data_IF_701934508925
#
_entry.id   IF_701934508925
#
_cell.length_a   1.000
_cell.length_b   1.000
_cell.length_c   1.000
_cell.angle_alpha   90.00
_cell.angle_beta   90.00
_cell.angle_gamma   90.00
#
_symmetry.space_group_name_H-M   'P 1'
#
loop_
_entity.id
_entity.type
_entity.pdbx_description
1 polymer ?
#
# COMPACT_ATOMS: atom_id res chain seq x y z
N UNK A 1 -2.74 -5.86 -17.13
CA UNK A 1 -2.87 -4.75 -16.01
C UNK A 1 -4.37 -3.77 -16.14
N UNK A 2 -4.57 -3.57 -14.91
CA UNK A 2 -6.15 -2.84 -14.69
C UNK A 2 -5.65 -1.80 -15.96
N UNK A 3 -4.60 -0.79 -16.13
CA UNK A 3 -4.91 -0.09 -17.14
C UNK A 3 -5.10 -0.49 -18.75
N UNK A 4 -4.66 -1.60 -19.19
CA UNK A 4 -4.70 -2.51 -20.31
C UNK A 4 -5.63 -2.90 -20.67
N UNK A 5 -6.56 -3.40 -19.84
CA UNK A 5 -7.84 -3.34 -19.71
C UNK A 5 -8.90 -2.42 -19.70
N UNK A 6 -8.51 -0.63 -19.05
CA UNK A 6 -9.21 -0.13 -19.72
C UNK A 6 -9.27 0.81 -20.96
N UNK A 7 -8.21 0.19 -22.14
CA UNK A 7 -7.63 0.73 -23.24
C UNK A 7 -7.11 2.36 -22.89
N UNK A 8 -6.04 2.63 -22.02
CA UNK A 8 -6.02 3.98 -21.75
C UNK A 8 -4.07 3.65 -21.91
N UNK A 9 -3.99 4.48 -23.04
CA UNK A 9 -2.74 4.79 -23.65
C UNK A 9 -1.60 5.32 -22.97
N UNK A 10 -0.61 4.52 -22.07
CA UNK A 10 0.42 4.93 -21.25
C UNK A 10 1.66 4.45 -22.06
N UNK A 11 2.79 5.29 -21.23
CA UNK A 11 4.35 4.57 -22.02
C UNK A 11 4.65 4.23 -20.32
N UNK A 12 5.54 2.90 -20.20
CA UNK A 12 5.45 2.28 -19.15
C UNK A 12 6.76 3.22 -18.13
N UNK A 13 7.79 3.95 -18.89
CA UNK A 13 8.64 4.91 -18.55
C UNK A 13 8.18 5.79 -17.93
N UNK A 14 7.31 6.24 -18.40
CA UNK A 14 6.27 7.66 -17.54
C UNK A 14 5.34 7.30 -16.08
N UNK A 15 5.17 6.14 -16.18
CA UNK A 15 4.52 5.23 -14.76
C UNK A 15 5.43 4.82 -13.91
N UNK A 16 6.72 4.41 -14.64
CA UNK A 16 7.93 4.38 -13.80
C UNK A 16 8.51 5.28 -13.22
N UNK A 17 8.89 6.83 -14.18
CA UNK A 17 8.85 8.11 -13.56
C UNK A 17 7.98 8.37 -12.33
N UNK A 18 6.86 7.69 -12.94
CA UNK A 18 6.04 8.99 -11.38
C UNK A 18 6.29 7.54 -10.53
N UNK A 19 5.81 6.91 -10.09
CA UNK A 19 6.48 6.25 -8.76
C UNK A 19 7.78 6.07 -8.37
N UNK A 20 8.42 6.93 -9.28
CA UNK A 20 10.16 7.36 -8.43
C UNK A 20 10.13 8.60 -8.29
N UNK A 21 8.99 9.79 -8.36
CA UNK A 21 8.76 11.00 -7.91
C UNK A 21 8.07 10.09 -6.56
N UNK A 22 7.30 9.76 -6.63
CA UNK A 22 6.32 9.05 -5.36
C UNK A 22 7.14 9.20 -4.41
N UNK A 23 8.22 7.99 -4.34
CA UNK A 23 9.23 7.92 -3.58
C UNK A 23 9.94 9.02 -3.03
N UNK A 24 10.88 9.67 -4.46
CA UNK A 24 11.37 10.71 -4.41
C UNK A 24 11.27 11.56 -3.24
N UNK A 25 10.12 12.17 -3.00
CA UNK A 25 9.31 13.12 -2.92
C UNK A 25 9.21 13.05 -1.22
N UNK A 26 9.24 12.29 -0.70
CA UNK A 26 9.62 11.96 1.09
C UNK A 26 10.93 12.50 1.54
N UNK A 27 11.86 12.11 0.66
CA UNK A 27 13.50 12.42 0.95
C UNK A 27 13.31 13.57 0.61
N UNK A 28 13.02 14.32 -0.45
CA UNK A 28 13.16 15.53 -0.97
C UNK A 28 12.35 16.81 0.10
N UNK A 29 11.20 16.44 0.65
CA UNK A 29 10.62 17.39 1.69
C UNK A 29 11.43 17.45 3.15
N UNK A 30 11.81 15.83 3.14
CA UNK A 30 13.08 15.87 4.62
C UNK A 30 14.34 16.64 4.56
N UNK A 31 15.01 16.62 3.02
CA UNK A 31 15.82 17.31 2.85
C UNK A 31 15.82 19.16 3.05
N UNK A 32 14.65 19.41 2.54
CA UNK A 32 14.53 20.60 2.75
C UNK A 32 14.09 21.15 4.16
N UNK A 33 12.91 20.51 4.42
CA UNK A 33 11.90 21.02 5.75
C UNK A 33 12.56 20.26 6.93
N UNK A 34 13.30 18.97 7.07
CA UNK A 34 13.96 18.24 7.81
C UNK A 34 12.93 17.15 8.22
N UNK A 35 11.74 17.03 7.95
CA UNK A 35 10.89 16.05 8.25
C UNK A 35 9.43 16.61 7.80
N UNK A 36 8.53 15.12 7.91
CA UNK A 36 7.31 15.20 7.51
C UNK A 36 6.48 15.10 7.98
N UNK A 37 5.14 16.24 7.78
CA UNK A 37 4.00 16.26 9.15
C UNK A 37 2.49 16.51 8.62
N UNK A 38 2.28 17.66 7.31
CA UNK A 38 1.51 17.80 6.77
C UNK A 38 0.49 16.91 6.60
N UNK A 39 1.25 15.82 5.02
CA UNK A 39 0.78 14.77 4.45
C UNK A 39 0.01 13.85 5.15
N UNK A 40 1.08 13.42 6.09
CA UNK A 40 0.35 12.23 7.06
C UNK A 40 -0.62 12.68 8.13
N UNK A 41 -0.52 13.89 8.27
CA UNK A 41 -1.53 14.62 9.16
C UNK A 41 -2.56 13.95 9.04
N UNK A 42 -2.86 14.67 7.20
CA UNK A 42 -3.97 14.55 6.53
C UNK A 42 -4.21 13.42 5.90
N UNK A 43 -3.61 12.43 6.04
CA UNK A 43 -3.76 10.77 5.49
C UNK A 43 -4.13 10.36 6.88
N UNK A 44 -3.83 10.86 7.93
CA UNK A 44 -4.84 10.30 9.28
C UNK A 44 -6.14 10.27 9.61
N UNK A 45 -5.98 11.95 9.51
CA UNK A 45 -7.61 12.80 9.78
C UNK A 45 -8.36 12.15 8.64
N UNK A 46 -7.94 11.97 7.31
CA UNK A 46 -8.92 11.01 6.67
C UNK A 46 -9.15 9.55 6.67
N UNK A 47 -8.27 8.89 7.41
CA UNK A 47 -8.33 7.31 7.39
C UNK A 47 -9.18 7.57 9.64
N UNK A 48 -9.01 8.38 10.12
CA UNK A 48 -10.28 8.79 10.91
C UNK A 48 -11.51 8.63 10.68
N UNK A 49 -11.60 9.84 9.97
CA UNK A 49 -13.10 10.26 9.60
C UNK A 49 -13.45 9.35 8.78
N UNK A 50 -13.02 8.44 7.75
CA UNK A 50 -13.41 7.12 7.54
C UNK A 50 -14.05 5.85 8.52
N UNK A 51 -13.21 5.68 9.31
CA UNK A 51 -13.74 5.15 10.59
C UNK A 51 -14.97 5.34 11.43
N UNK A 52 -14.81 6.92 11.71
CA UNK A 52 -15.53 7.35 12.98
C UNK A 52 -17.11 7.68 12.52
N UNK A 53 -17.13 7.94 10.65
CA UNK A 53 -17.92 8.14 10.29
C UNK A 53 -18.65 6.86 9.42
N UNK A 54 -18.37 5.62 9.63
CA UNK A 54 -18.80 4.46 9.08
C UNK A 54 -19.00 4.39 7.70
N UNK A 55 -18.14 5.42 6.80
CA UNK A 55 -17.89 5.44 5.36
C UNK A 55 -17.69 4.66 4.91
N UNK A 56 -17.15 3.10 5.31
CA UNK A 56 -16.74 1.80 4.38
C UNK A 56 -16.18 2.19 2.97
N UNK A 57 -15.15 3.20 3.33
CA UNK A 57 -14.26 3.67 1.87
C UNK A 57 -13.31 2.35 2.44
N UNK A 58 -12.74 2.52 0.45
CA UNK A 58 -11.27 1.32 -0.11
C UNK A 58 -10.06 2.38 0.55
N UNK A 59 -9.84 2.07 1.49
CA UNK A 59 -8.15 2.61 1.81
C UNK A 59 -6.95 1.94 1.73
N UNK A 60 -5.79 2.14 0.70
CA UNK A 60 -4.81 1.37 0.78
C UNK A 60 -4.00 1.45 2.29
N UNK A 61 -4.22 0.55 3.24
CA UNK A 61 -4.06 0.26 4.76
C UNK A 61 -2.94 -1.11 5.24
N UNK A 62 -2.28 -1.28 5.82
CA UNK A 62 -1.02 -2.39 6.43
C UNK A 62 -2.25 -2.91 7.16
N UNK A 63 -2.40 -4.61 6.31
CA UNK A 63 -3.37 -5.21 7.23
C UNK A 63 -2.50 -6.80 7.24
N UNK A 64 -3.30 -7.63 7.47
CA UNK A 64 -2.44 -9.03 7.47
C UNK A 64 -2.67 -9.56 6.33
N UNK A 65 -1.59 -10.16 5.46
CA UNK A 65 -1.62 -9.97 4.23
C UNK A 65 -1.47 -11.86 3.89
N UNK A 66 -1.92 -12.56 5.30
CA UNK A 66 -1.56 -13.73 4.82
C UNK A 66 -2.80 -14.33 4.11
N UNK A 67 -2.45 -15.35 3.03
CA UNK A 67 -3.38 -16.14 2.30
C UNK A 67 -3.61 -15.27 1.17
N UNK A 68 -3.48 -14.19 0.88
CA UNK A 68 -3.75 -13.46 -0.23
C UNK A 68 -2.20 -13.28 -1.36
N UNK A 69 -2.23 -13.33 -2.65
CA UNK A 69 -1.47 -13.01 -3.57
C UNK A 69 -0.12 -14.24 -3.56
N UNK A 70 -0.52 -15.49 -3.40
CA UNK A 70 0.39 -16.81 -2.83
C UNK A 70 1.64 -16.02 -1.74
N UNK A 71 0.94 -14.56 -0.55
CA UNK A 71 1.61 -15.01 0.36
C UNK A 71 1.07 -15.85 1.55
N UNK A 72 2.41 -17.09 1.51
CA UNK A 72 2.07 -18.07 2.46
C UNK A 72 1.81 -18.11 3.40
N UNK A 73 1.84 -19.12 4.45
CA UNK A 73 1.19 -18.93 5.95
C UNK A 73 1.78 -17.95 7.06
N UNK A 74 2.65 -17.15 6.24
CA UNK A 74 3.43 -16.32 7.20
C UNK A 74 2.97 -14.80 7.63
N UNK A 75 3.13 -14.91 8.93
CA UNK A 75 1.92 -13.05 9.43
C UNK A 75 3.04 -12.06 9.00
N UNK A 76 2.56 -11.74 7.72
CA UNK A 76 3.58 -10.40 7.08
C UNK A 76 2.48 -9.37 6.93
N UNK A 77 2.24 -7.84 7.48
CA UNK A 77 1.55 -6.97 7.22
C UNK A 77 2.12 -6.17 6.09
N UNK A 78 1.52 -6.04 4.98
CA UNK A 78 1.08 -5.01 4.00
C UNK A 78 0.27 -4.12 3.84
N UNK A 79 0.36 -3.39 2.96
CA UNK A 79 -0.76 -2.20 2.69
C UNK A 79 -1.48 -2.38 1.60
N UNK A 80 -3.13 -2.87 2.10
CA UNK A 80 -3.05 -4.03 0.56
C UNK A 80 -4.93 -2.87 0.92
N UNK A 81 -5.68 -2.57 -0.41
CA UNK A 81 -6.81 -2.20 -0.05
C UNK A 81 -7.97 -2.71 0.54
N UNK A 82 -8.36 -2.05 1.83
CA UNK A 82 -9.09 -2.29 2.47
C UNK A 82 -10.43 -1.38 3.26
N UNK A 83 -11.46 -2.25 3.20
CA UNK A 83 -12.65 -1.38 3.55
C UNK A 83 -12.82 -0.77 4.85
N UNK A 84 -12.72 0.19 5.38
CA UNK A 84 -13.05 1.10 6.66
C UNK A 84 -13.81 1.10 6.90
N UNK A 85 -14.81 0.52 7.99
CA UNK A 85 -15.06 0.86 8.64
C UNK A 85 -15.61 1.47 10.30
N UNK A 86 -16.82 1.57 10.80
CA UNK A 86 -16.81 1.64 12.75
C UNK A 86 -16.02 0.61 13.35
N UNK A 87 -15.93 -0.75 12.89
CA UNK A 87 -14.93 -1.78 13.19
C UNK A 87 -13.11 -1.73 13.20
N UNK A 88 -12.90 -0.78 12.15
CA UNK A 88 -11.81 -0.93 11.69
C UNK A 88 -11.92 -1.72 10.49
N UNK A 89 -10.97 -2.67 9.88
CA UNK A 89 -11.11 -3.07 8.65
C UNK A 89 -12.15 -3.88 8.75
N UNK A 90 -13.04 -4.30 7.64
CA UNK A 90 -14.45 -4.88 7.54
C UNK A 90 -13.58 -6.20 5.96
N UNK A 91 -12.77 -5.54 5.46
CA UNK A 91 -12.52 -6.84 4.42
C UNK A 91 -10.91 -6.13 3.64
N UNK A 92 -10.80 -6.71 2.75
CA UNK A 92 -10.21 -6.91 1.47
C UNK A 92 -10.22 -6.86 0.40
N UNK A 93 -9.95 -5.97 -0.52
CA UNK A 93 -11.01 -6.25 -1.66
C UNK A 93 -9.64 -6.66 -2.36
N UNK A 94 -9.88 -7.59 -3.41
CA UNK A 94 -9.36 -8.46 -4.84
C UNK A 94 -9.19 -7.79 -5.60
N UNK A 95 -7.65 -7.32 -5.99
CA UNK A 95 -7.37 -6.16 -7.19
C UNK A 95 -7.01 -7.72 -8.07
N UNK A 96 -7.25 -7.21 -9.39
CA UNK A 96 -6.39 -8.09 -10.58
C UNK A 96 -5.01 -7.34 -10.62
N UNK A 97 -4.21 -8.21 -10.30
CA UNK A 97 -2.96 -7.85 -10.68
C UNK A 97 -2.22 -8.38 -11.75
N UNK A 98 -0.98 -8.32 -12.28
CA UNK A 98 -0.39 -8.85 -13.17
C UNK A 98 0.78 -9.70 -12.75
N UNK A 99 1.62 -10.85 -13.21
CA UNK A 99 2.22 -12.06 -12.49
C UNK A 99 3.99 -10.96 -12.35
N UNK A 100 3.95 -9.93 -12.93
CA UNK A 100 4.87 -9.05 -12.62
C UNK A 100 4.72 -8.42 -10.94
N UNK A 101 3.55 -7.82 -10.87
CA UNK A 101 2.78 -7.01 -9.84
C UNK A 101 3.00 -7.80 -8.51
N UNK A 102 2.52 -9.24 -8.71
CA UNK A 102 2.34 -10.13 -7.55
C UNK A 102 3.36 -10.42 -7.38
N UNK A 103 4.81 -11.16 -8.17
CA UNK A 103 6.02 -11.76 -7.93
C UNK A 103 6.79 -10.30 -7.21
N UNK A 104 6.67 -8.72 -7.82
CA UNK A 104 6.86 -7.33 -6.92
C UNK A 104 6.67 -7.69 -5.04
N UNK A 105 5.03 -8.09 -5.48
CA UNK A 105 4.61 -7.79 -3.90
C UNK A 105 5.04 -8.88 -3.19
N UNK A 106 5.30 -9.83 -3.92
CA UNK A 106 5.83 -11.33 -3.07
C UNK A 106 7.04 -11.31 -2.44
N UNK A 107 7.84 -10.27 -3.43
CA UNK A 107 9.37 -9.74 -3.14
C UNK A 107 9.81 -9.00 -1.83
N UNK A 108 8.47 -7.72 -1.49
CA UNK A 108 7.99 -6.94 -0.46
C UNK A 108 8.02 -7.56 0.89
N UNK A 109 6.78 -8.84 0.62
CA UNK A 109 6.22 -9.70 1.93
C UNK A 109 7.68 -10.43 2.23
N UNK A 110 8.75 -10.77 1.36
CA UNK A 110 9.69 -11.09 2.05
C UNK A 110 10.71 -10.45 2.96
N UNK A 111 10.99 -9.77 2.26
CA UNK A 111 11.92 -8.66 2.64
C UNK A 111 11.23 -7.78 4.03
N UNK A 112 10.43 -7.86 3.98
CA UNK A 112 9.54 -7.32 5.42
C UNK A 112 10.13 -8.26 6.08
N UNK A 113 9.64 -10.21 6.14
CA UNK A 113 9.69 -11.12 7.14
C UNK A 113 10.87 -10.86 7.41
N UNK A 114 11.90 -11.00 6.52
CA UNK A 114 13.51 -11.18 7.28
C UNK A 114 14.06 -10.06 8.05
N UNK A 115 13.61 -8.82 7.54
CA UNK A 115 13.46 -7.57 8.97
C UNK A 115 12.97 -7.91 10.45
N UNK A 116 11.33 -8.36 10.28
CA UNK A 116 10.77 -9.11 11.17
C UNK A 116 11.70 -10.56 12.09
N UNK A 117 11.51 -10.97 11.55
CA UNK A 117 12.92 -12.28 11.97
C UNK A 117 13.96 -11.77 12.76
N UNK A 118 14.66 -10.86 12.08
CA UNK A 118 15.63 -10.22 12.55
C UNK A 118 15.03 -9.16 13.55
N UNK A 119 14.50 -8.66 14.33
CA UNK A 119 14.03 -8.35 15.17
C UNK A 119 13.49 -9.42 16.30
N UNK A 120 13.28 -10.25 15.92
CA UNK A 120 12.58 -11.84 17.09
C UNK A 120 11.18 -11.65 16.92
N UNK A 121 10.58 -11.25 15.94
CA UNK A 121 9.30 -11.11 16.18
C UNK A 121 8.71 -11.78 15.06
#
# INVERSE_FOLDING_TARGET
SFLENQQIAYEKETLENIHKTVINSAYEVISLKGYTSWAIGYSVASLARSIIRDQRKIHPVSVLAKGFYGIGDVEVFLSLPAQLGRGGVLGVTNVHMNEEEEQRLRDSAKTILEVQTQLGI
#
